data_IF_511762809388
#
_entry.id   IF_511762809388
#
_cell.length_a   1.000
_cell.length_b   1.000
_cell.length_c   1.000
_cell.angle_alpha   90.00
_cell.angle_beta   90.00
_cell.angle_gamma   90.00
#
_symmetry.space_group_name_H-M   'P 1'
#
loop_
_entity.id
_entity.type
_entity.pdbx_description
1 polymer ?
#
# COMPACT_ATOMS: atom_id res chain seq x y z
N UNK A 1 -16.24 3.37 -19.20
CA UNK A 1 -14.98 3.27 -18.98
C UNK A 1 -14.60 3.83 -18.13
N UNK A 2 -14.91 3.40 -16.45
CA UNK A 2 -14.43 4.54 -15.25
C UNK A 2 -13.46 4.60 -15.10
N UNK A 3 -13.12 6.10 -15.17
CA UNK A 3 -11.49 6.04 -14.74
C UNK A 3 -11.14 5.56 -13.33
N UNK A 4 -10.21 5.13 -13.46
CA UNK A 4 -9.41 4.41 -12.31
C UNK A 4 -9.11 5.63 -11.01
N UNK A 5 -9.57 5.71 -9.89
CA UNK A 5 -9.79 6.89 -8.94
C UNK A 5 -8.21 7.20 -9.01
N UNK A 6 -8.31 8.07 -8.71
CA UNK A 6 -6.68 8.45 -7.80
C UNK A 6 -6.27 8.81 -6.46
N UNK A 7 -5.06 8.35 -6.32
CA UNK A 7 -4.82 8.08 -4.64
C UNK A 7 -4.77 9.61 -3.98
N UNK A 8 -5.41 9.97 -2.81
CA UNK A 8 -5.50 11.07 -2.70
C UNK A 8 -4.80 10.51 -1.52
N UNK A 9 -4.74 11.94 -0.28
CA UNK A 9 -4.24 11.85 1.11
C UNK A 9 -5.58 11.30 1.66
N UNK A 10 -6.62 11.93 1.54
CA UNK A 10 -7.69 11.83 2.51
C UNK A 10 -8.76 10.04 2.06
N UNK A 11 -8.19 9.35 1.12
CA UNK A 11 -8.53 8.05 0.61
C UNK A 11 -7.33 6.99 1.56
N UNK A 12 -6.12 7.67 1.78
CA UNK A 12 -4.76 6.62 2.31
C UNK A 12 -5.74 7.00 3.82
N UNK A 13 -5.86 8.19 4.64
CA UNK A 13 -5.99 8.64 5.57
C UNK A 13 -7.41 7.57 6.11
N UNK A 14 -8.40 7.51 5.52
CA UNK A 14 -9.74 6.61 5.62
C UNK A 14 -9.21 5.16 5.79
N UNK A 15 -8.58 4.82 4.40
CA UNK A 15 -7.94 3.34 4.35
C UNK A 15 -7.53 3.05 5.87
N UNK A 16 -6.49 3.88 6.18
CA UNK A 16 -5.48 3.19 7.13
C UNK A 16 -6.28 3.33 8.71
N UNK A 17 -7.25 4.29 8.67
CA UNK A 17 -7.99 3.96 10.09
C UNK A 17 -9.12 2.92 9.87
N UNK A 18 -9.31 2.25 8.92
CA UNK A 18 -10.17 1.42 9.13
C UNK A 18 -9.12 0.07 9.08
N UNK A 19 -7.92 0.22 8.80
CA UNK A 19 -6.88 -0.58 8.96
C UNK A 19 -6.37 -1.16 10.41
N UNK A 20 -6.21 0.09 11.32
CA UNK A 20 -5.39 0.52 12.32
C UNK A 20 -6.80 0.44 13.80
N UNK A 21 -7.83 0.83 13.22
CA UNK A 21 -8.49 0.47 14.29
C UNK A 21 -8.43 1.40 15.72
N UNK A 22 -7.63 2.48 15.42
CA UNK A 22 -6.85 3.40 16.84
C UNK A 22 -7.31 4.90 16.80
N UNK A 23 -7.55 4.82 17.57
CA UNK A 23 -8.60 6.88 17.85
C UNK A 23 -7.55 7.66 17.51
N UNK A 24 -6.37 7.39 17.49
CA UNK A 24 -5.11 8.71 16.88
C UNK A 24 -5.06 8.11 15.55
N UNK A 25 -5.29 9.37 14.68
CA UNK A 25 -5.28 9.90 13.39
C UNK A 25 -3.43 9.67 12.44
N UNK A 26 -3.54 9.01 11.96
CA UNK A 26 -2.25 8.38 11.73
C UNK A 26 -1.76 9.22 10.83
N UNK A 27 -0.24 9.45 10.90
CA UNK A 27 0.49 10.27 10.40
C UNK A 27 0.48 9.83 9.27
N UNK A 28 0.15 10.32 8.55
CA UNK A 28 0.01 9.77 6.70
C UNK A 28 1.10 11.06 5.70
N UNK A 29 2.35 10.57 4.88
CA UNK A 29 3.53 11.65 4.24
C UNK A 29 3.37 10.72 2.74
N UNK A 30 3.25 11.13 2.08
CA UNK A 30 3.84 10.73 0.53
C UNK A 30 5.47 10.67 0.50
N UNK A 31 5.91 9.11 0.39
CA UNK A 31 7.05 8.87 0.05
C UNK A 31 7.84 9.72 -0.88
N UNK A 32 6.98 9.96 -2.24
CA UNK A 32 8.09 11.01 -3.30
C UNK A 32 6.94 11.64 -3.65
N UNK A 33 7.51 13.16 -3.69
CA UNK A 33 6.95 14.07 -4.23
C UNK A 33 6.92 14.27 -5.67
N UNK A 34 5.68 14.11 -6.15
CA UNK A 34 5.34 14.10 -7.79
C UNK A 34 4.05 13.98 -8.06
N UNK A 35 3.47 13.16 -9.19
CA UNK A 35 2.35 13.38 -9.65
C UNK A 35 1.70 11.95 -9.10
N UNK A 36 0.29 12.15 -8.06
CA UNK A 36 -0.40 11.18 -7.78
C UNK A 36 0.97 10.09 -6.45
N UNK A 37 1.09 10.33 -5.34
CA UNK A 37 1.73 9.13 -4.74
C UNK A 37 1.01 8.17 -4.72
N UNK A 38 1.68 7.07 -5.43
CA UNK A 38 1.22 5.59 -5.15
C UNK A 38 1.74 5.05 -3.73
N UNK A 39 2.64 5.51 -3.01
CA UNK A 39 3.59 4.91 -2.06
C UNK A 39 3.58 6.37 -0.86
N UNK A 40 3.08 5.69 0.37
CA UNK A 40 3.02 6.61 1.51
C UNK A 40 3.54 5.73 2.73
N UNK A 41 3.73 6.96 3.62
CA UNK A 41 4.54 6.55 5.01
C UNK A 41 3.42 6.57 5.88
N UNK A 42 3.13 5.85 6.79
CA UNK A 42 1.94 5.54 7.64
C UNK A 42 2.32 5.78 9.37
N UNK A 43 2.85 6.69 10.10
CA UNK A 43 3.37 6.69 10.77
C UNK A 43 4.49 6.36 11.06
N UNK A 44 5.47 5.97 12.03
CA UNK A 44 6.90 5.52 11.62
C UNK A 44 7.38 4.42 11.10
N UNK A 45 6.87 3.33 10.86
CA UNK A 45 7.07 2.01 10.93
C UNK A 45 6.28 1.48 9.45
N UNK A 46 5.46 1.96 8.90
CA UNK A 46 4.49 1.20 8.22
C UNK A 46 4.60 1.84 6.52
N UNK A 47 4.38 1.28 5.83
CA UNK A 47 4.56 1.91 4.34
C UNK A 47 2.88 1.23 3.36
N UNK A 48 2.33 2.27 2.88
CA UNK A 48 0.91 1.18 2.18
C UNK A 48 1.75 1.73 0.63
N UNK A 49 1.30 0.93 -0.10
CA UNK A 49 1.25 1.09 -1.57
C UNK A 49 0.02 0.71 -2.10
N UNK A 50 -0.49 1.53 -2.92
CA UNK A 50 -1.86 1.86 -3.74
C UNK A 50 -1.77 1.54 -5.02
N UNK A 51 -2.14 0.08 -5.50
CA UNK A 51 -1.87 0.09 -7.11
C UNK A 51 -2.88 0.89 -7.72
N UNK A 52 -2.09 2.07 -8.81
CA UNK A 52 -2.88 2.36 -9.53
C UNK A 52 -3.98 2.34 -11.01
N UNK A 53 -3.28 1.07 -10.43
CA UNK A 53 -4.01 0.27 -11.84
C UNK A 53 -3.80 -1.03 -11.83
N UNK A 54 -4.54 -1.97 -12.78
CA UNK A 54 -4.70 -3.46 -12.71
C UNK A 54 -3.64 -3.74 -12.73
N UNK A 55 -2.77 -4.00 -13.58
CA UNK A 55 -1.34 -4.54 -13.70
C UNK A 55 -0.55 -3.87 -12.45
N UNK A 56 -0.43 -3.10 -12.08
CA UNK A 56 -0.49 -2.84 -10.32
C UNK A 56 -0.28 -3.61 -9.61
N UNK A 57 -1.73 -3.62 -9.23
CA UNK A 57 -2.38 -4.41 -8.67
C UNK A 57 -2.03 -6.35 -8.28
N UNK A 58 -2.05 -7.12 -10.08
CA UNK A 58 -1.63 -8.16 -9.95
C UNK A 58 -0.16 -8.44 -9.63
N UNK A 59 1.02 -7.27 -10.07
CA UNK A 59 2.30 -7.35 -9.87
C UNK A 59 2.65 -6.98 -8.14
N UNK A 60 1.66 -6.59 -7.35
CA UNK A 60 1.96 -6.15 -6.05
C UNK A 60 1.42 -7.48 -5.26
N UNK A 61 0.38 -8.39 -5.71
CA UNK A 61 -0.29 -9.54 -4.89
C UNK A 61 0.82 -10.78 -5.22
N UNK A 62 1.84 -10.47 -6.35
CA UNK A 62 2.63 -11.35 -7.39
C UNK A 62 3.72 -11.04 -5.93
N UNK A 63 4.50 -10.04 -5.92
CA UNK A 63 5.04 -9.75 -5.20
C UNK A 63 5.15 -10.00 -3.41
N UNK A 64 4.01 -9.78 -2.89
CA UNK A 64 4.07 -10.59 -1.82
C UNK A 64 4.31 -11.73 -1.72
N UNK A 65 3.42 -12.61 -2.39
CA UNK A 65 3.82 -14.21 -2.26
C UNK A 65 5.27 -14.33 -2.94
N UNK A 66 5.89 -13.61 -3.53
CA UNK A 66 7.53 -13.84 -3.95
C UNK A 66 8.01 -13.22 -2.90
N UNK A 67 8.08 -12.97 -1.65
CA UNK A 67 8.82 -12.05 -0.65
C UNK A 67 8.73 -13.03 0.50
N UNK A 68 7.64 -13.89 0.39
CA UNK A 68 7.67 -15.04 1.65
C UNK A 68 8.44 -16.18 1.19
N UNK A 69 7.96 -16.58 -0.33
CA UNK A 69 8.86 -17.29 -0.91
C UNK A 69 10.70 -17.41 -0.69
N UNK A 70 11.27 -16.62 -0.84
CA UNK A 70 12.47 -16.02 -1.26
C UNK A 70 13.50 -15.44 0.06
N UNK A 71 12.12 -15.67 1.19
CA UNK A 71 12.96 -14.83 2.65
C UNK A 71 13.71 -15.28 3.31
N UNK A 72 13.63 -17.00 3.30
CA UNK A 72 14.84 -18.19 3.74
C UNK A 72 16.39 -17.70 3.25
N UNK A 73 16.17 -17.36 1.85
CA UNK A 73 16.87 -17.64 1.01
C UNK A 73 17.88 -16.06 0.41
N UNK A 74 17.78 -15.23 1.12
CA UNK A 74 18.48 -13.81 0.98
C UNK A 74 19.26 -13.76 2.63
N UNK A 75 20.13 -12.78 2.55
CA UNK A 75 20.94 -12.26 3.36
C UNK A 75 20.26 -11.02 4.27
N UNK A 76 18.92 -10.56 3.39
CA UNK A 76 18.54 -9.39 3.82
C UNK A 76 17.04 -9.11 4.19
N UNK A 77 17.15 -8.33 5.18
CA UNK A 77 15.57 -8.76 6.11
C UNK A 77 14.31 -7.94 4.27
N UNK A 78 13.56 -8.72 4.13
CA UNK A 78 12.82 -8.46 2.96
C UNK A 78 11.35 -7.70 4.02
N UNK A 79 10.63 -6.62 3.16
CA UNK A 79 9.43 -6.16 3.75
C UNK A 79 8.03 -6.73 3.90
N UNK A 80 7.80 -7.00 5.54
CA UNK A 80 6.48 -8.25 6.00
C UNK A 80 5.40 -7.35 5.34
N UNK A 81 4.11 -8.22 4.90
CA UNK A 81 3.13 -7.38 5.18
C UNK A 81 2.30 -7.68 6.06
N UNK A 82 1.63 -6.68 6.78
CA UNK A 82 0.98 -6.24 7.54
C UNK A 82 -0.50 -7.05 7.44
N UNK A 83 -0.98 -6.51 6.07
CA UNK A 83 -2.36 -5.87 5.69
C UNK A 83 -2.43 -6.59 4.03
N UNK A 84 -3.09 -6.73 3.66
CA UNK A 84 -3.24 -6.88 1.80
C UNK A 84 -4.75 -6.34 1.37
N UNK A 85 -4.97 -5.88 0.41
CA UNK A 85 -6.64 -5.98 0.22
C UNK A 85 -7.02 -4.82 -1.09
N UNK A 86 -8.03 -4.76 -1.20
CA UNK A 86 -8.61 -3.69 -2.10
C UNK A 86 -8.77 -2.02 -1.77
N UNK A 87 -8.52 -1.39 -2.46
CA UNK A 87 -8.86 -0.13 -1.90
C UNK A 87 -9.99 0.68 -3.04
N UNK A 88 -9.79 0.24 -3.97
CA UNK A 88 -11.00 0.39 -5.08
C UNK A 88 -11.30 -1.32 -5.81
N UNK A 89 -12.22 -1.01 -6.71
CA UNK A 89 -12.41 -2.19 -7.26
C UNK A 89 -11.44 -3.09 -7.99
N UNK A 90 -10.79 -4.17 -7.96
CA UNK A 90 -10.09 -4.35 -8.49
C UNK A 90 -7.95 -3.68 -8.24
N UNK A 91 -8.30 -2.60 -7.33
CA UNK A 91 -7.05 -1.78 -7.46
C UNK A 91 -6.39 -2.23 -5.87
N UNK A 92 -5.10 -3.30 -5.94
CA UNK A 92 -4.94 -3.70 -4.79
C UNK A 92 -4.03 -2.40 -3.42
N UNK A 93 -4.09 -2.58 -2.01
CA UNK A 93 -3.12 -2.32 -1.41
C UNK A 93 -2.36 -3.05 -0.83
#
# INVERSE_FOLDING_TARGET
>A
MTQAPTPTADTVRRLVRSLLGGSTEPDVRPVAEGVAPDTWWVGTRHVLRLAPDRETAVRGRRELRLRELVRPYLPVALPTSVAHGEWAPGLAY
#
